data_IF_560197312576
#
_entry.id   IF_560197312576
#
_cell.length_a   1.000
_cell.length_b   1.000
_cell.length_c   1.000
_cell.angle_alpha   90.00
_cell.angle_beta   90.00
_cell.angle_gamma   90.00
#
_symmetry.space_group_name_H-M   'P 1'
#
loop_
_entity.id
_entity.type
_entity.pdbx_description
1 polymer ?
#
# COMPACT_ATOMS: atom_id res chain seq x y z
N UNK A 1 -13.50 8.57 -1.03
CA UNK A 1 -11.80 9.06 -0.85
C UNK A 1 -11.29 8.65 -2.01
N UNK A 2 -10.29 9.70 -2.66
CA UNK A 2 -9.43 8.72 -3.52
C UNK A 2 -7.95 8.08 -3.17
N UNK A 3 -8.15 7.69 -1.75
CA UNK A 3 -7.72 5.88 -1.35
C UNK A 3 -8.71 5.21 -0.19
N UNK A 4 -9.18 3.68 -1.39
CA UNK A 4 -9.35 2.72 -0.76
C UNK A 4 -9.13 1.25 -0.50
N UNK A 5 -9.63 0.87 0.79
CA UNK A 5 -8.80 -0.27 0.62
C UNK A 5 -9.55 -1.68 0.84
N UNK A 6 -9.35 -3.07 1.01
CA UNK A 6 -9.96 -4.10 1.57
C UNK A 6 -8.91 -5.23 1.75
N UNK A 7 -9.49 -6.12 2.44
CA UNK A 7 -8.19 -7.00 3.23
C UNK A 7 -9.21 -8.51 2.63
N UNK A 8 -8.02 -9.29 2.37
CA UNK A 8 -8.33 -10.68 2.29
C UNK A 8 -7.54 -11.17 2.96
N UNK A 9 -8.22 -12.44 3.63
CA UNK A 9 -7.93 -12.70 4.66
C UNK A 9 -7.17 -13.86 4.55
N UNK A 10 -7.72 -14.95 3.18
CA UNK A 10 -7.28 -15.97 2.32
C UNK A 10 -5.87 -15.78 2.61
N UNK A 11 -5.82 -14.64 1.96
CA UNK A 11 -4.25 -14.36 1.17
C UNK A 11 -3.39 -13.61 2.25
N UNK A 12 -3.80 -12.95 3.05
CA UNK A 12 -3.15 -12.41 3.61
C UNK A 12 -1.98 -10.69 2.99
N UNK A 13 -3.38 -9.77 2.49
CA UNK A 13 -3.36 -9.32 1.84
C UNK A 13 -4.17 -8.46 2.12
N UNK A 14 -3.78 -7.30 2.04
CA UNK A 14 -4.65 -5.53 2.05
C UNK A 14 -4.12 -5.10 0.59
N UNK A 15 -5.53 -4.62 -0.02
CA UNK A 15 -5.39 -4.21 -1.55
C UNK A 15 -6.05 -2.81 -1.44
N UNK A 16 -5.16 -1.82 -1.34
CA UNK A 16 -5.65 -0.14 -1.41
C UNK A 16 -5.31 0.17 -2.74
N UNK A 17 -6.89 0.79 -2.97
CA UNK A 17 -6.70 1.46 -4.53
C UNK A 17 -6.55 3.19 -4.67
N UNK A 18 -5.33 3.49 -4.89
CA UNK A 18 -5.52 4.89 -5.28
C UNK A 18 -5.83 5.58 -6.01
N UNK A 19 -7.11 6.56 -6.27
CA UNK A 19 -7.13 7.29 -7.80
C UNK A 19 -7.27 8.99 -7.39
N UNK A 20 -7.66 9.13 -8.94
CA UNK A 20 -7.62 10.82 -8.71
C UNK A 20 -6.33 12.07 -7.83
N UNK A 21 -6.50 13.26 -7.43
CA UNK A 21 -5.85 13.36 -7.14
C UNK A 21 -5.12 12.93 -5.31
N UNK A 22 -4.23 12.62 -5.26
CA UNK A 22 -3.93 11.83 -3.77
C UNK A 22 -2.66 12.87 -3.51
N UNK A 23 -3.25 12.94 -2.00
CA UNK A 23 -1.90 14.33 -1.13
C UNK A 23 -1.07 13.39 0.04
N UNK A 24 -0.05 13.74 0.22
CA UNK A 24 0.39 13.32 1.81
C UNK A 24 -0.94 13.03 3.09
N UNK A 25 -1.67 13.96 3.22
CA UNK A 25 -2.88 14.09 4.36
C UNK A 25 -3.75 12.74 3.82
N UNK A 26 -4.30 13.20 2.73
CA UNK A 26 -5.30 11.33 2.39
C UNK A 26 -4.44 10.49 2.21
N UNK A 27 -3.04 10.48 2.42
CA UNK A 27 -2.24 8.63 2.68
C UNK A 27 -2.09 8.59 4.06
N UNK A 28 -1.73 9.63 5.01
CA UNK A 28 -1.63 9.52 6.57
C UNK A 28 -3.02 9.18 6.87
N UNK A 29 -4.37 9.85 6.34
CA UNK A 29 -5.37 9.55 6.87
C UNK A 29 -5.95 7.91 6.53
N UNK A 30 -5.69 7.39 4.99
CA UNK A 30 -6.11 5.95 5.17
C UNK A 30 -5.09 5.21 5.89
N UNK A 31 -3.68 5.45 6.05
CA UNK A 31 -3.12 4.26 6.88
C UNK A 31 -3.73 4.21 8.19
N UNK A 32 -3.83 5.55 8.73
CA UNK A 32 -4.86 5.16 10.06
C UNK A 32 -5.87 4.74 10.41
N UNK A 33 -6.79 4.89 9.03
CA UNK A 33 -8.29 4.09 9.07
C UNK A 33 -7.52 2.40 9.04
N UNK A 34 -6.43 1.92 8.12
CA UNK A 34 -6.07 0.76 8.00
C UNK A 34 -5.56 0.16 9.30
N UNK A 35 -4.81 1.04 10.25
CA UNK A 35 -4.45 0.17 11.50
C UNK A 35 -5.62 0.34 12.48
N UNK A 36 -6.57 1.13 12.61
CA UNK A 36 -7.94 1.42 13.14
C UNK A 36 -8.81 0.34 12.82
N UNK A 37 -8.53 -0.95 11.59
CA UNK A 37 -9.66 -1.52 10.79
C UNK A 37 -9.90 -3.09 11.77
N UNK A 38 -11.07 -3.64 12.10
CA UNK A 38 -10.65 -5.02 12.95
C UNK A 38 -9.93 -5.56 12.25
N UNK A 39 -9.74 -5.92 11.51
CA UNK A 39 -9.10 -6.91 10.41
C UNK A 39 -7.17 -6.24 10.03
N UNK A 40 -6.82 -5.23 10.54
CA UNK A 40 -5.84 -5.20 10.48
C UNK A 40 -4.72 -6.09 11.52
N UNK A 41 -3.85 -6.73 11.00
CA UNK A 41 -2.87 -7.16 11.62
C UNK A 41 -1.18 -6.90 11.06
N UNK A 42 -0.19 -6.62 12.18
CA UNK A 42 0.88 -6.14 11.70
C UNK A 42 1.60 -7.29 10.90
N UNK A 43 2.47 -6.76 9.97
CA UNK A 43 2.86 -7.48 8.95
C UNK A 43 2.11 -7.89 7.76
N UNK A 44 1.00 -7.47 7.58
CA UNK A 44 0.18 -7.87 6.53
C UNK A 44 0.88 -7.14 5.30
N UNK A 45 0.84 -8.54 4.39
CA UNK A 45 1.06 -7.53 2.77
C UNK A 45 0.01 -6.51 2.57
N UNK A 46 1.20 -5.54 1.46
CA UNK A 46 0.22 -4.71 1.05
C UNK A 46 0.56 -4.84 -0.83
N UNK A 47 -0.51 -5.00 -1.62
CA UNK A 47 -0.57 -4.53 -2.70
C UNK A 47 -1.08 -2.79 -2.86
N UNK A 48 -0.35 -1.98 -3.52
CA UNK A 48 -1.02 -0.36 -3.59
C UNK A 48 -1.10 -0.28 -5.06
N UNK A 49 -2.38 0.12 -5.66
CA UNK A 49 -2.43 0.05 -6.83
C UNK A 49 -2.84 1.84 -6.90
N UNK A 50 -1.80 2.21 -7.73
CA UNK A 50 -1.81 3.57 -8.56
C UNK A 50 -2.08 3.90 -9.86
N UNK A 51 -2.99 3.00 -10.66
CA UNK A 51 -3.08 3.06 -11.46
C UNK A 51 -3.54 4.09 -12.51
N UNK A 52 -4.53 4.37 -11.45
CA UNK A 52 -5.59 5.43 -11.57
C UNK A 52 -5.73 6.72 -10.84
N UNK A 53 -4.27 7.24 -10.35
CA UNK A 53 -4.24 8.29 -9.52
C UNK A 53 -3.71 9.40 -11.15
N UNK A 54 -4.28 10.52 -10.50
CA UNK A 54 -3.73 11.39 -12.16
C UNK A 54 -2.95 12.15 -11.80
N UNK A 55 -3.22 12.74 -10.46
CA UNK A 55 -1.37 13.64 -9.43
C UNK A 55 -1.29 13.57 -8.51
N UNK A 56 -0.12 13.36 -7.79
CA UNK A 56 0.56 13.26 -6.46
C UNK A 56 1.17 13.95 -5.24
N UNK A 57 1.31 14.77 -5.11
CA UNK A 57 1.89 15.27 -3.70
C UNK A 57 3.17 14.81 -3.36
N UNK A 58 3.83 14.96 -3.22
CA UNK A 58 5.34 13.87 -2.86
C UNK A 58 6.18 14.81 -3.17
N UNK A 59 6.96 15.02 -2.47
CA UNK A 59 8.78 15.58 -2.54
C UNK A 59 9.79 14.37 -1.47
N UNK A 60 10.66 15.01 -1.58
CA UNK A 60 11.43 13.65 -0.58
C UNK A 60 11.54 13.82 1.33
N UNK A 61 11.14 15.12 1.37
CA UNK A 61 10.76 15.76 2.99
C UNK A 61 9.75 14.83 3.62
N UNK A 62 8.30 15.19 2.51
CA UNK A 62 7.08 14.48 2.39
C UNK A 62 6.82 13.06 2.79
N UNK A 63 8.14 12.52 1.60
CA UNK A 63 8.27 11.18 1.62
C UNK A 63 8.79 10.39 3.54
N UNK A 64 9.78 11.35 3.67
CA UNK A 64 10.41 11.20 5.23
C UNK A 64 9.20 10.89 6.28
N UNK A 65 8.22 12.34 5.73
CA UNK A 65 7.24 12.82 6.71
C UNK A 65 6.34 11.11 7.20
N UNK A 66 6.23 10.84 5.70
CA UNK A 66 5.08 9.36 5.64
C UNK A 66 5.86 8.35 6.38
N UNK A 67 7.09 8.09 6.12
CA UNK A 67 7.68 6.74 6.90
C UNK A 67 7.60 7.04 8.06
N UNK A 68 8.06 7.83 8.63
CA UNK A 68 7.79 8.57 9.98
C UNK A 68 6.49 7.78 10.78
N UNK A 69 5.64 8.91 10.02
CA UNK A 69 4.07 8.85 10.16
C UNK A 69 3.65 7.37 10.62
N UNK A 70 4.20 6.60 9.25
CA UNK A 70 3.75 5.00 8.98
C UNK A 70 3.90 4.06 10.66
N UNK A 71 5.64 4.39 10.93
CA UNK A 71 6.38 3.74 12.12
C UNK A 71 5.92 4.02 13.18
N UNK A 72 5.28 5.59 13.37
CA UNK A 72 4.82 6.14 14.91
C UNK A 72 3.22 5.29 14.90
N UNK A 73 2.43 5.04 13.72
CA UNK A 73 0.90 4.41 14.14
C UNK A 73 1.14 3.01 13.62
N UNK A 74 1.97 2.29 13.23
CA UNK A 74 2.19 1.34 13.15
C UNK A 74 3.37 0.72 13.63
N UNK A 75 4.18 0.69 14.75
CA UNK A 75 5.65 0.56 15.16
C UNK A 75 5.95 -1.20 14.46
N UNK A 76 6.17 -1.67 13.96
CA UNK A 76 6.76 -2.74 13.37
C UNK A 76 7.99 -3.40 14.27
N UNK A 77 7.58 -3.45 15.29
CA UNK A 77 8.97 -4.10 16.15
C UNK A 77 9.65 -5.57 15.77
N UNK A 78 8.76 -6.41 15.13
CA UNK A 78 9.66 -7.92 15.22
C UNK A 78 9.00 -8.31 13.20
N UNK A 79 8.01 -7.58 13.33
CA UNK A 79 7.56 -8.52 11.42
C UNK A 79 7.83 -7.21 10.30
N UNK A 80 8.59 -7.73 9.50
CA UNK A 80 8.48 -6.54 8.70
C UNK A 80 7.07 -6.62 7.22
N UNK A 81 6.78 -5.40 7.23
CA UNK A 81 5.64 -5.52 6.13
C UNK A 81 6.42 -5.80 4.66
N UNK A 82 5.73 -6.46 4.05
CA UNK A 82 6.13 -6.08 2.49
C UNK A 82 5.12 -5.36 1.77
N UNK A 83 5.38 -4.56 1.51
CA UNK A 83 4.89 -3.22 0.49
C UNK A 83 5.17 -3.33 -1.03
N UNK A 84 4.16 -3.65 -1.97
CA UNK A 84 4.20 -3.50 -3.55
C UNK A 84 3.21 -2.62 -3.84
N UNK A 85 4.52 -1.80 -4.81
CA UNK A 85 3.27 -0.80 -4.93
C UNK A 85 2.91 -1.14 -6.55
N UNK A 86 2.25 -1.03 -7.43
CA UNK A 86 2.02 -1.28 -8.68
C UNK A 86 1.84 0.31 -8.95
N UNK A 87 2.58 0.80 -10.34
CA UNK A 87 2.49 2.34 -10.64
C UNK A 87 3.05 2.32 -11.98
N UNK A 88 1.90 2.55 -12.86
CA UNK A 88 2.28 2.33 -14.53
C UNK A 88 2.88 3.38 -15.13
N UNK A 89 2.46 4.21 -14.35
CA UNK A 89 2.93 5.65 -15.19
C UNK A 89 4.15 6.03 -14.44
N UNK A 90 5.40 6.46 -15.69
CA UNK A 90 6.25 7.18 -15.28
C UNK A 90 6.62 7.98 -13.86
N UNK A 91 6.27 9.10 -14.04
CA UNK A 91 6.02 9.82 -12.80
C UNK A 91 6.01 9.45 -11.62
N UNK A 92 4.53 8.67 -11.42
CA UNK A 92 4.35 7.97 -10.16
C UNK A 92 5.36 7.11 -9.86
N UNK A 93 5.76 5.92 -10.79
CA UNK A 93 6.80 5.26 -11.00
C UNK A 93 8.24 5.54 -10.40
N UNK A 94 8.64 6.92 -10.68
CA UNK A 94 10.13 7.09 -10.04
C UNK A 94 9.92 7.87 -8.41
N UNK A 95 8.33 8.17 -8.32
CA UNK A 95 7.87 8.52 -6.87
C UNK A 95 7.82 7.40 -6.09
N UNK A 96 7.42 6.44 -6.42
CA UNK A 96 7.24 5.35 -5.59
C UNK A 96 9.21 4.66 -5.50
N UNK A 97 9.54 5.06 -6.61
CA UNK A 97 11.39 4.17 -6.33
C UNK A 97 11.73 5.10 -5.11
N UNK A 98 11.73 6.63 -5.05
CA UNK A 98 12.28 7.25 -4.12
C UNK A 98 11.42 6.83 -3.00
N UNK A 99 10.97 6.43 -2.74
CA UNK A 99 9.83 6.00 -1.03
C UNK A 99 10.30 5.00 -1.07
N UNK A 100 10.81 3.76 -1.95
CA UNK A 100 11.73 2.59 -1.75
C UNK A 100 13.28 2.79 -1.15
N UNK A 101 13.94 3.79 -1.83
CA UNK A 101 14.81 3.92 -1.48
C UNK A 101 15.22 4.46 -0.01
N UNK A 102 13.90 5.14 0.49
CA UNK A 102 13.97 5.72 1.59
C UNK A 102 13.17 4.52 2.81
N UNK A 103 12.75 3.96 2.08
CA UNK A 103 12.38 2.88 3.06
C UNK A 103 13.47 1.57 3.66
N UNK A 104 13.96 1.82 2.81
CA UNK A 104 15.28 0.67 3.23
C UNK A 104 16.41 1.29 4.45
N UNK A 105 16.18 2.71 4.71
CA UNK A 105 16.42 3.35 5.76
C UNK A 105 15.41 3.36 6.77
N UNK A 106 14.79 2.45 6.76
CA UNK A 106 13.62 2.52 8.16
C UNK A 106 13.61 0.73 8.45
N UNK A 107 13.66 0.32 9.31
CA UNK A 107 12.91 -0.86 9.44
C UNK A 107 11.47 -0.88 9.89
N UNK A 108 11.67 -1.95 9.23
CA UNK A 108 9.94 -2.98 9.44
C UNK A 108 9.55 -2.87 7.78
N UNK A 109 9.70 -1.66 6.93
CA UNK A 109 8.68 -1.95 5.55
C UNK A 109 10.21 -2.07 4.44
N UNK A 110 9.60 -3.19 3.58
CA UNK A 110 9.97 -3.29 2.53
C UNK A 110 9.12 -3.02 1.72
N UNK A 111 9.60 -2.13 0.44
CA UNK A 111 9.12 -1.28 -0.59
C UNK A 111 9.31 -1.71 -1.95
N UNK A 112 8.85 -2.16 -2.78
CA UNK A 112 9.06 -2.78 -4.19
C UNK A 112 7.90 -1.85 -5.19
N UNK A 113 8.66 -1.64 -6.20
CA UNK A 113 7.79 -1.00 -6.93
C UNK A 113 7.76 -1.47 -8.56
N UNK A 114 6.73 -1.51 -9.09
CA UNK A 114 6.55 -2.35 -10.40
C UNK A 114 5.60 -1.44 -11.46
N UNK A 115 6.15 -1.04 -12.94
CA UNK A 115 5.17 -1.07 -13.64
C UNK A 115 4.32 -1.93 -14.67
N UNK A 116 4.25 -2.95 -14.51
CA UNK A 116 3.66 -4.34 -14.72
C UNK A 116 2.99 -5.12 -13.78
N UNK A 117 1.55 -4.98 -13.86
CA UNK A 117 0.87 -5.31 -12.34
C UNK A 117 1.10 -6.81 -12.37
N UNK A 118 1.51 -7.89 -13.59
CA UNK A 118 1.86 -9.54 -13.16
C UNK A 118 3.54 -9.59 -12.41
N UNK A 119 3.86 -8.57 -12.99
CA UNK A 119 5.65 -8.37 -11.95
C UNK A 119 5.41 -8.39 -10.31
N UNK A 120 3.97 -7.45 -9.86
CA UNK A 120 4.17 -6.50 -8.83
C UNK A 120 2.76 -8.29 -8.39
N UNK A 121 2.24 -8.69 -8.72
CA UNK A 121 1.60 -9.81 -7.90
C UNK A 121 2.45 -10.90 -8.07
N UNK A 122 3.61 -11.24 -8.93
CA UNK A 122 4.53 -11.90 -8.70
C UNK A 122 5.23 -11.84 -7.14
N UNK A 123 5.95 -10.61 -7.44
CA UNK A 123 6.41 -10.55 -6.29
C UNK A 123 6.01 -10.29 -4.41
N UNK A 124 4.35 -10.00 -4.71
CA UNK A 124 3.30 -10.69 -3.77
C UNK A 124 3.53 -12.58 -3.64
N UNK A 125 3.83 -13.28 -4.45
CA UNK A 125 3.57 -14.84 -4.47
C UNK A 125 2.04 -14.90 -5.08
N UNK A 126 1.39 -14.25 -5.78
CA UNK A 126 -0.04 -14.50 -6.21
C UNK A 126 0.06 -14.91 -7.35
N UNK A 127 -0.52 -16.20 -7.26
CA UNK A 127 -0.48 -16.44 -8.88
C UNK A 127 -1.72 -16.06 -10.15
N UNK A 128 -2.22 -14.85 -10.19
CA UNK A 128 -3.35 -14.41 -10.65
C UNK A 128 -2.56 -13.83 -11.82
N UNK A 129 -3.26 -13.68 -13.11
CA UNK A 129 -2.49 -13.00 -14.38
C UNK A 129 -2.99 -11.29 -14.11
N UNK A 130 -4.09 -10.98 -13.40
CA UNK A 130 -4.02 -9.25 -13.45
C UNK A 130 -4.82 -8.92 -12.15
N UNK A 131 -4.87 -8.13 -11.61
CA UNK A 131 -5.27 -7.12 -10.37
C UNK A 131 -6.55 -7.68 -10.76
N UNK A 132 -7.66 -7.23 -11.78
CA UNK A 132 -8.86 -7.82 -11.39
C UNK A 132 -8.97 -8.97 -11.20
N UNK A 133 -8.05 -10.13 -12.17
CA UNK A 133 -8.49 -11.28 -12.08
C UNK A 133 -8.72 -11.57 -10.25
N UNK A 134 -7.32 -10.94 -9.60
CA UNK A 134 -7.21 -11.02 -7.84
C UNK A 134 -8.38 -10.92 -7.32
N UNK A 135 -8.98 -9.46 -7.71
CA UNK A 135 -10.34 -8.92 -7.35
C UNK A 135 -11.75 -10.09 -7.33
N UNK A 136 -11.81 -10.43 -8.44
CA UNK A 136 -12.70 -11.09 -8.85
C UNK A 136 -12.42 -12.61 -8.32
N UNK A 137 -11.85 -13.16 -8.15
CA UNK A 137 -11.43 -14.77 -7.29
C UNK A 137 -11.21 -15.07 -6.29
N UNK A 138 -10.68 -13.90 -5.53
CA UNK A 138 -10.65 -14.04 -3.95
C UNK A 138 -11.65 -12.90 -3.15
N UNK A 139 -11.86 -13.57 -1.73
CA UNK A 139 -12.77 -12.73 -0.83
C UNK A 139 -11.80 -11.49 -0.29
N UNK A 140 -12.71 -10.30 -0.98
CA UNK A 140 -12.27 -9.20 0.04
C UNK A 140 -12.90 -8.47 0.66
N UNK A 141 -12.48 -8.03 2.17
CA UNK A 141 -13.27 -7.68 3.22
C UNK A 141 -13.34 -5.83 2.74
N UNK A 142 -14.65 -5.06 2.80
CA UNK A 142 -14.45 -3.92 3.00
C UNK A 142 -13.89 -3.20 4.64
N UNK A 143 -13.89 -2.60 4.46
CA UNK A 143 -12.87 -1.39 5.72
C UNK A 143 -14.53 -1.73 6.83
N UNK A 144 -13.88 -1.93 8.17
CA UNK A 144 -14.92 -2.16 9.42
C UNK A 144 -13.90 -1.71 10.57
N UNK A 145 -14.59 -0.75 11.38
CA UNK A 145 -14.04 -0.25 12.71
C UNK A 145 -13.67 -1.15 13.65
N UNK A 146 -12.14 -1.23 14.44
CA UNK A 146 -11.89 -1.93 15.60
C UNK A 146 -13.96 -1.81 16.57
N UNK A 147 -13.95 -2.79 17.21
CA UNK A 147 -15.12 -2.29 18.22
C UNK A 147 -16.41 -1.82 17.69
N UNK A 148 -16.54 -1.69 16.66
CA UNK A 148 -17.49 -1.35 16.10
C UNK A 148 -18.80 -2.49 16.01
#
# INVERSE_FOLDING_TARGET
MPIEFSICLDRDLVYARWFGAVDFDQFTANFARYVGDANYRPGRRELIDQSLVTTFEGDPNLMRSMLRRVNEQAPSVVVKTHTVIYSPQDTLFGLGRMYQILAELAEGIQVEVFKDEREALEALRLPHASISQLLETEDFIAPRLRGG
#
